data_IF_260016542727
#
_entry.id   IF_260016542727
#
_cell.length_a   1.000
_cell.length_b   1.000
_cell.length_c   1.000
_cell.angle_alpha   90.00
_cell.angle_beta   90.00
_cell.angle_gamma   90.00
#
_symmetry.space_group_name_H-M   'P 1'
#
loop_
_entity.id
_entity.type
_entity.pdbx_description
1 polymer ?
#
# COMPACT_ATOMS: atom_id res chain seq x y z
N UNK A 1 44.46 12.40 -27.18
CA UNK A 1 43.90 12.43 -25.85
C UNK A 1 42.65 12.76 -25.79
N UNK A 2 41.72 11.93 -25.18
CA UNK A 2 40.47 12.22 -25.24
C UNK A 2 39.94 12.71 -23.92
N UNK A 3 38.73 12.99 -24.12
CA UNK A 3 38.67 14.19 -23.17
C UNK A 3 37.55 13.28 -22.11
N UNK A 4 37.61 13.63 -20.80
CA UNK A 4 37.10 13.49 -19.28
C UNK A 4 36.16 14.19 -18.85
N UNK A 5 34.98 14.79 -19.55
CA UNK A 5 33.71 15.25 -18.94
C UNK A 5 33.32 14.61 -17.95
N UNK A 6 33.63 14.74 -16.77
CA UNK A 6 32.98 14.06 -15.19
C UNK A 6 31.51 15.19 -15.09
N UNK A 7 30.43 13.99 -15.26
CA UNK A 7 29.49 14.91 -15.13
C UNK A 7 28.96 14.33 -13.31
N UNK A 8 28.92 14.73 -12.66
CA UNK A 8 28.68 14.80 -11.34
C UNK A 8 28.13 16.08 -10.64
N UNK A 9 27.18 16.78 -11.22
CA UNK A 9 26.13 17.80 -10.81
C UNK A 9 24.76 17.15 -9.54
N UNK A 10 25.31 16.75 -8.53
CA UNK A 10 24.16 16.50 -7.54
C UNK A 10 23.57 17.48 -7.06
N UNK A 11 22.31 17.84 -7.94
CA UNK A 11 21.13 18.80 -7.81
C UNK A 11 20.74 17.92 -6.05
N UNK A 12 21.26 19.27 -5.15
CA UNK A 12 20.44 19.21 -4.17
C UNK A 12 18.86 19.12 -4.18
N UNK A 13 17.89 18.22 -4.12
CA UNK A 13 16.65 18.00 -4.36
C UNK A 13 16.56 18.54 -2.69
N UNK A 14 15.71 19.96 -3.04
CA UNK A 14 14.81 20.25 -1.84
C UNK A 14 14.35 19.22 -1.36
N UNK A 15 14.11 19.25 0.12
CA UNK A 15 13.23 18.47 1.01
C UNK A 15 12.19 19.22 1.26
N UNK A 16 11.32 18.62 0.55
CA UNK A 16 9.82 18.69 1.36
C UNK A 16 8.75 17.17 1.18
N UNK A 17 8.78 16.55 1.95
CA UNK A 17 8.08 15.46 2.06
C UNK A 17 6.90 15.48 3.37
N UNK A 18 6.44 16.39 3.70
CA UNK A 18 5.82 16.75 4.68
C UNK A 18 4.43 16.06 4.82
N UNK A 19 3.86 16.17 4.02
CA UNK A 19 2.02 15.87 3.78
C UNK A 19 2.42 14.22 3.99
N UNK A 20 3.18 13.55 3.10
CA UNK A 20 3.37 11.94 3.77
C UNK A 20 3.99 11.34 5.09
N UNK A 21 4.97 12.41 5.69
CA UNK A 21 5.36 12.04 6.60
C UNK A 21 4.12 12.39 8.06
N UNK A 22 3.26 13.43 7.56
CA UNK A 22 2.18 13.94 8.34
C UNK A 22 0.76 12.60 8.17
N UNK A 23 0.93 11.73 7.28
CA UNK A 23 -0.46 11.24 7.05
C UNK A 23 -0.11 9.57 7.66
N UNK A 24 1.43 9.48 7.62
CA UNK A 24 2.10 8.19 8.15
C UNK A 24 2.24 8.24 10.30
N UNK A 25 2.43 10.01 10.47
CA UNK A 25 2.10 10.18 12.05
C UNK A 25 0.65 10.10 12.52
N UNK A 26 -0.06 11.00 11.23
CA UNK A 26 -1.75 11.20 11.76
C UNK A 26 -2.16 9.65 12.14
N UNK A 27 -1.97 8.94 11.25
CA UNK A 27 -2.41 7.29 11.55
C UNK A 27 -2.10 6.40 12.60
N UNK A 28 -1.15 7.01 13.66
CA UNK A 28 -0.32 6.86 14.39
C UNK A 28 -0.35 6.81 15.80
N UNK A 29 -0.86 8.37 15.91
CA UNK A 29 -1.32 8.92 17.33
C UNK A 29 -2.04 8.16 18.60
N UNK A 30 -1.20 7.63 19.49
CA UNK A 30 -1.62 6.96 20.76
C UNK A 30 -2.81 7.71 21.51
N UNK A 31 -3.09 8.51 21.72
CA UNK A 31 -3.98 8.72 23.10
C UNK A 31 -5.08 9.16 22.50
N UNK A 32 -5.63 9.99 21.91
CA UNK A 32 -7.18 10.22 21.30
C UNK A 32 -7.14 9.73 19.76
N UNK A 33 -8.41 8.58 19.77
CA UNK A 33 -9.14 8.70 18.12
C UNK A 33 -9.92 9.79 18.39
N UNK A 34 -9.64 11.01 18.56
CA UNK A 34 -10.31 12.44 18.15
C UNK A 34 -9.45 13.22 16.75
N UNK A 35 -9.70 13.20 15.22
CA UNK A 35 -9.30 13.81 14.73
C UNK A 35 -9.55 15.06 14.83
N UNK A 36 -9.12 16.18 15.21
CA UNK A 36 -8.81 17.90 14.18
C UNK A 36 -8.28 18.33 14.30
N UNK A 37 -7.39 18.67 13.10
CA UNK A 37 -6.09 19.37 12.38
C UNK A 37 -5.88 20.94 13.13
N UNK A 38 -4.88 21.45 12.80
CA UNK A 38 -4.67 22.53 12.68
C UNK A 38 -3.51 22.96 11.24
N UNK A 39 -3.71 23.77 10.58
CA UNK A 39 -3.33 24.56 9.67
C UNK A 39 -1.77 24.10 8.63
N UNK A 40 -1.87 23.16 7.61
CA UNK A 40 -1.53 23.57 6.17
C UNK A 40 -1.68 24.65 5.06
N UNK A 41 -1.17 25.65 4.78
CA UNK A 41 -1.71 26.78 3.75
C UNK A 41 -2.58 25.73 2.41
N UNK A 42 -3.69 25.93 2.15
CA UNK A 42 -4.57 25.17 0.92
C UNK A 42 -3.86 25.94 -0.58
N UNK A 43 -2.55 24.69 -0.86
CA UNK A 43 -2.80 24.60 -2.36
C UNK A 43 -2.85 23.30 -2.58
N UNK A 44 -4.37 23.09 -2.78
CA UNK A 44 -4.50 21.70 -3.36
C UNK A 44 -3.85 22.17 -4.72
N UNK A 45 -3.29 21.65 -5.33
CA UNK A 45 -2.90 21.18 -6.54
C UNK A 45 -3.87 19.78 -7.11
N UNK A 46 -4.87 20.77 -8.00
CA UNK A 46 -5.69 20.06 -8.71
C UNK A 46 -4.83 19.52 -9.84
N UNK A 47 -4.34 18.48 -9.61
CA UNK A 47 -3.89 17.35 -10.69
C UNK A 47 -5.07 17.24 -11.50
N UNK A 48 -5.83 18.20 -12.36
CA UNK A 48 -7.11 17.65 -13.18
C UNK A 48 -6.29 16.73 -14.41
N UNK A 49 -6.25 15.64 -13.88
CA UNK A 49 -6.15 14.86 -15.30
C UNK A 49 -7.32 14.80 -16.45
N UNK A 50 -6.65 15.48 -17.38
CA UNK A 50 -7.80 15.51 -18.22
C UNK A 50 -7.96 14.34 -19.25
N UNK A 51 -8.14 13.48 -18.90
CA UNK A 51 -8.87 12.44 -19.30
C UNK A 51 -10.17 12.65 -20.22
N UNK A 52 -9.74 12.53 -21.66
CA UNK A 52 -10.67 12.78 -22.54
C UNK A 52 -12.43 12.02 -22.36
N UNK A 53 -12.52 11.08 -21.42
CA UNK A 53 -13.44 10.43 -21.25
C UNK A 53 -13.33 10.18 -19.98
N UNK A 54 -14.50 10.57 -19.00
CA UNK A 54 -14.79 9.92 -17.88
C UNK A 54 -15.34 8.57 -17.41
N UNK A 55 -14.10 7.88 -17.55
CA UNK A 55 -14.58 6.45 -16.84
C UNK A 55 -14.88 6.44 -15.27
N UNK A 56 -15.92 5.47 -14.86
CA UNK A 56 -16.02 5.49 -13.92
C UNK A 56 -15.07 4.38 -13.14
N UNK A 57 -14.97 4.69 -11.92
CA UNK A 57 -13.59 3.65 -11.24
C UNK A 57 -14.43 2.08 -11.46
N UNK A 58 -15.36 1.71 -11.53
CA UNK A 58 -16.18 0.45 -11.56
C UNK A 58 -15.78 -0.15 -12.76
N UNK A 59 -15.84 0.93 -13.98
CA UNK A 59 -15.22 0.70 -15.86
C UNK A 59 -14.01 0.50 -15.81
N UNK A 60 -13.39 1.07 -15.14
CA UNK A 60 -11.50 0.48 -14.68
C UNK A 60 -11.30 -0.29 -14.07
N UNK A 61 -12.04 -0.59 -13.23
CA UNK A 61 -11.26 -2.12 -12.06
C UNK A 61 -12.23 -2.80 -12.88
N UNK A 62 -13.16 -2.81 -13.61
CA UNK A 62 -14.22 -4.34 -14.32
C UNK A 62 -13.03 -4.64 -15.25
N UNK A 63 -12.05 -3.66 -16.27
CA UNK A 63 -10.99 -3.67 -17.21
C UNK A 63 -10.05 -4.32 -16.81
N UNK A 64 -9.49 -4.23 -15.38
CA UNK A 64 -8.61 -5.08 -15.03
C UNK A 64 -8.48 -5.83 -14.44
N UNK A 65 -9.64 -6.79 -14.42
CA UNK A 65 -9.61 -8.51 -14.07
C UNK A 65 -9.51 -8.24 -12.81
N UNK A 66 -9.42 -7.46 -11.57
CA UNK A 66 -8.95 -7.51 -10.44
C UNK A 66 -9.36 -8.63 -9.74
N UNK A 67 -8.73 -9.70 -8.69
CA UNK A 67 -8.42 -10.96 -8.15
C UNK A 67 -8.65 -10.73 -6.56
N UNK A 68 -9.33 -11.53 -6.21
CA UNK A 68 -9.74 -11.73 -4.97
C UNK A 68 -9.00 -13.50 -4.06
N UNK A 69 -8.68 -13.52 -2.58
CA UNK A 69 -8.16 -14.88 -2.44
C UNK A 69 -9.62 -14.95 -1.51
N UNK A 70 -10.38 -16.16 -1.04
CA UNK A 70 -11.13 -16.34 0.28
C UNK A 70 -10.32 -16.44 0.80
N UNK A 71 -10.54 -16.12 2.64
CA UNK A 71 -10.33 -16.75 3.85
C UNK A 71 -9.98 -17.78 4.30
N UNK A 72 -10.45 -18.75 3.44
CA UNK A 72 -10.65 -20.26 4.26
C UNK A 72 -9.37 -20.48 2.39
N UNK A 73 -9.03 -20.44 1.80
CA UNK A 73 -7.98 -20.81 0.69
C UNK A 73 -6.73 -20.25 1.33
N UNK A 74 -6.45 -19.86 2.37
CA UNK A 74 -5.80 -19.15 3.14
C UNK A 74 -4.64 -19.86 3.88
N UNK A 75 -3.50 -20.72 4.31
CA UNK A 75 -3.17 -20.97 5.29
C UNK A 75 -1.77 -20.30 5.94
N UNK A 76 -1.68 -20.49 7.07
CA UNK A 76 -0.42 -20.17 7.64
C UNK A 76 1.31 -20.53 7.19
N UNK A 77 0.88 -21.76 6.59
CA UNK A 77 1.93 -22.58 5.63
C UNK A 77 2.11 -21.69 4.49
N UNK A 78 1.04 -20.84 4.01
CA UNK A 78 0.67 -20.40 2.69
C UNK A 78 1.20 -18.85 2.64
N UNK A 79 1.05 -18.60 3.90
CA UNK A 79 1.40 -16.65 4.30
C UNK A 79 3.05 -16.98 4.88
N UNK A 80 3.90 -18.13 5.40
CA UNK A 80 4.64 -18.08 5.86
C UNK A 80 5.95 -18.64 4.44
N UNK A 81 5.12 -19.58 4.00
CA UNK A 81 6.63 -20.14 2.62
C UNK A 81 6.81 -18.95 1.64
N UNK A 82 8.41 -19.20 1.17
CA UNK A 82 9.00 -18.12 0.40
C UNK A 82 8.84 -17.80 -0.58
N UNK A 83 8.20 -19.14 -1.73
CA UNK A 83 7.63 -19.77 -2.65
C UNK A 83 6.40 -19.08 -2.75
N UNK A 84 6.37 -18.43 -5.13
CA UNK A 84 5.20 -17.58 -5.02
C UNK A 84 4.45 -18.81 -5.95
N UNK A 85 5.00 -19.99 -7.00
CA UNK A 85 4.76 -20.54 -8.18
C UNK A 85 3.33 -21.28 -7.92
N UNK A 86 2.81 -21.33 -6.84
CA UNK A 86 1.39 -21.78 -6.42
C UNK A 86 0.03 -21.11 -6.29
N UNK A 87 0.61 -19.94 -5.63
CA UNK A 87 -0.61 -19.43 -4.25
C UNK A 87 -1.57 -18.38 -5.35
N UNK A 88 -0.81 -17.93 -7.10
CA UNK A 88 -1.99 -17.41 -7.67
C UNK A 88 -3.23 -18.03 -8.15
N UNK A 89 -3.18 -19.55 -7.73
CA UNK A 89 -4.36 -20.23 -8.17
C UNK A 89 -5.26 -20.84 -7.19
N UNK A 90 -4.91 -20.16 -6.34
CA UNK A 90 -5.80 -19.70 -4.51
C UNK A 90 -6.86 -18.64 -4.61
N UNK A 91 -6.55 -17.90 -5.34
CA UNK A 91 -7.27 -16.77 -6.34
C UNK A 91 -8.04 -16.78 -7.10
N UNK A 92 -9.08 -15.87 -7.30
CA UNK A 92 -10.32 -15.71 -8.42
C UNK A 92 -10.18 -14.77 -8.68
N UNK A 93 -10.70 -14.29 -9.90
CA UNK A 93 -11.62 -13.40 -11.05
C UNK A 93 -12.60 -12.86 -9.52
N UNK A 94 -12.47 -11.70 -9.48
CA UNK A 94 -13.43 -10.63 -8.68
C UNK A 94 -14.71 -10.68 -9.74
N UNK A 95 -16.11 -11.17 -9.00
CA UNK A 95 -17.15 -11.16 -9.87
C UNK A 95 -17.91 -9.77 -10.56
N UNK A 96 -18.65 -9.30 -11.42
CA UNK A 96 -18.87 -8.04 -12.11
C UNK A 96 -19.38 -7.17 -11.16
N UNK A 97 -19.90 -7.17 -10.14
CA UNK A 97 -20.28 -6.26 -9.44
C UNK A 97 -19.81 -6.66 -7.55
N UNK A 98 -19.02 -7.43 -7.79
CA UNK A 98 -18.29 -7.95 -6.24
C UNK A 98 -17.56 -7.17 -6.06
N UNK A 99 -17.04 -6.79 -4.83
CA UNK A 99 -16.02 -6.00 -4.26
C UNK A 99 -15.26 -6.35 -3.08
N UNK A 100 -13.88 -6.23 -3.15
CA UNK A 100 -13.08 -6.93 -1.93
C UNK A 100 -13.08 -6.29 -0.64
N UNK A 101 -13.28 -6.71 0.38
CA UNK A 101 -13.47 -6.37 1.74
C UNK A 101 -12.12 -5.54 2.19
N UNK A 102 -10.94 -6.19 1.95
CA UNK A 102 -10.02 -5.70 2.81
C UNK A 102 -8.20 -5.88 1.59
N UNK A 103 -7.85 -4.93 1.26
CA UNK A 103 -6.49 -4.87 0.54
C UNK A 103 -5.50 -5.18 1.92
N UNK A 104 -4.71 -6.52 1.71
CA UNK A 104 -3.37 -6.16 2.89
C UNK A 104 -2.16 -5.91 2.10
N UNK A 105 -2.04 -4.98 2.77
CA UNK A 105 -0.67 -3.96 3.01
C UNK A 105 0.21 -4.35 3.66
N UNK A 106 1.16 -4.93 3.34
CA UNK A 106 2.52 -5.30 4.65
C UNK A 106 3.54 -5.64 3.98
N UNK A 107 4.58 -5.33 4.64
CA UNK A 107 6.10 -5.86 4.24
C UNK A 107 6.76 -7.60 4.06
N UNK A 108 7.01 -7.76 2.96
CA UNK A 108 7.72 -9.18 3.23
C UNK A 108 8.55 -9.36 3.75
N UNK A 109 9.61 -8.65 4.48
CA UNK A 109 10.55 -8.78 5.33
C UNK A 109 10.54 -8.68 6.69
N UNK A 110 8.72 -8.18 7.38
CA UNK A 110 8.61 -8.84 8.50
C UNK A 110 8.31 -10.25 8.74
N UNK A 111 8.26 -10.41 9.94
CA UNK A 111 7.79 -11.51 10.39
C UNK A 111 6.54 -12.47 10.04
N UNK A 112 6.40 -13.36 9.34
CA UNK A 112 5.40 -13.81 8.45
C UNK A 112 4.65 -14.64 9.86
N UNK A 113 5.01 -15.15 10.75
CA UNK A 113 3.97 -15.71 12.11
C UNK A 113 3.46 -14.82 12.55
N UNK A 114 4.15 -12.97 13.00
CA UNK A 114 3.22 -12.53 13.65
C UNK A 114 2.23 -11.82 12.36
N UNK A 115 2.55 -11.44 11.26
CA UNK A 115 1.62 -11.29 10.42
C UNK A 115 0.55 -12.17 10.11
N UNK A 116 1.03 -13.77 10.37
CA UNK A 116 -0.72 -14.40 9.91
C UNK A 116 -0.92 -14.55 11.09
N UNK A 117 -0.85 -14.28 13.11
CA UNK A 117 -1.62 -13.81 13.55
C UNK A 117 -2.53 -12.96 13.80
N UNK A 118 -1.95 -11.60 13.39
CA UNK A 118 -2.89 -10.29 13.11
C UNK A 118 -3.41 -10.65 11.99
N UNK A 119 -3.26 -11.08 11.31
CA UNK A 119 -4.40 -11.48 10.07
C UNK A 119 -5.71 -12.11 10.53
N UNK A 120 -5.07 -13.21 10.98
CA UNK A 120 -6.33 -14.24 11.60
C UNK A 120 -7.28 -13.41 12.81
N UNK A 121 -6.62 -12.65 13.62
CA UNK A 121 -7.22 -11.95 14.69
C UNK A 121 -8.42 -10.88 13.55
N UNK A 122 -7.60 -10.53 13.02
CA UNK A 122 -8.67 -9.68 12.23
C UNK A 122 -9.69 -9.87 11.27
N UNK A 123 -9.38 -11.34 10.81
CA UNK A 123 -10.71 -11.96 10.43
C UNK A 123 -11.71 -12.40 11.11
N UNK A 124 -11.11 -13.03 12.34
CA UNK A 124 -12.34 -13.36 13.20
C UNK A 124 -13.24 -12.07 14.08
N UNK A 125 -12.24 -10.74 14.08
CA UNK A 125 -13.10 -9.68 14.17
C UNK A 125 -14.15 -9.40 12.72
N UNK A 126 -13.92 -9.29 11.61
CA UNK A 126 -14.60 -9.24 10.63
C UNK A 126 -15.62 -10.25 10.37
N UNK A 127 -15.29 -11.21 10.82
CA UNK A 127 -16.49 -12.55 11.26
C UNK A 127 -17.45 -12.42 11.84
N UNK A 128 -16.88 -12.04 13.15
CA UNK A 128 -17.85 -11.68 14.70
C UNK A 128 -19.12 -10.55 13.89
N UNK A 129 -18.46 -9.56 12.97
CA UNK A 129 -19.44 -7.80 13.13
C UNK A 129 -19.75 -8.39 11.58
N UNK A 130 -19.56 -8.86 10.82
CA UNK A 130 -20.28 -9.02 9.48
C UNK A 130 -21.15 -10.45 8.91
N UNK A 131 -20.51 -11.44 9.94
CA UNK A 131 -21.69 -12.99 10.14
C UNK A 131 -21.09 -13.61 8.13
N UNK A 132 -19.57 -13.51 8.10
CA UNK A 132 -18.96 -14.13 7.01
C UNK A 132 -17.43 -13.41 6.75
N UNK A 133 -16.64 -14.20 6.04
CA UNK A 133 -15.10 -13.79 6.42
C UNK A 133 -15.23 -13.56 5.32
N UNK A 134 -14.16 -12.55 5.09
CA UNK A 134 -13.57 -11.18 4.27
C UNK A 134 -12.93 -12.13 3.34
N UNK A 135 -13.12 -11.54 1.64
CA UNK A 135 -12.60 -11.55 0.30
C UNK A 135 -11.27 -10.68 0.99
N UNK A 136 -9.88 -11.33 0.37
CA UNK A 136 -8.87 -10.05 0.56
C UNK A 136 -8.32 -10.06 -0.62
N UNK A 137 -7.60 -9.31 -1.03
CA UNK A 137 -6.62 -8.60 -2.21
C UNK A 137 -5.20 -8.82 -1.07
N UNK A 138 -3.94 -9.97 -1.27
CA UNK A 138 -2.83 -9.72 -1.29
C UNK A 138 -2.11 -10.20 -1.86
N UNK A 139 -0.64 -9.51 -2.08
CA UNK A 139 0.37 -9.67 -3.20
C UNK A 139 0.28 -11.33 -3.79
N UNK A 140 0.88 -11.75 -2.57
CA UNK A 140 1.14 -12.95 -2.83
C UNK A 140 0.19 -14.30 -3.64
N UNK A 141 -1.05 -13.63 -3.30
CA UNK A 141 -2.19 -14.48 -4.13
C UNK A 141 -2.64 -13.71 -5.26
N UNK A 142 -2.82 -12.34 -5.46
CA UNK A 142 -3.55 -11.58 -6.09
C UNK A 142 -2.38 -11.15 -7.25
N UNK A 143 -1.08 -11.41 -7.12
CA UNK A 143 -0.26 -10.83 -8.21
C UNK A 143 0.20 -11.81 -8.83
N UNK A 144 -0.13 -11.48 -10.53
CA UNK A 144 0.23 -12.56 -11.41
C UNK A 144 1.91 -12.03 -11.90
N UNK A 145 2.96 -12.88 -11.32
CA UNK A 145 4.48 -12.17 -11.62
C UNK A 145 4.88 -13.47 -12.45
N UNK A 146 4.93 -12.78 -13.81
CA UNK A 146 5.39 -13.59 -15.09
C UNK A 146 6.44 -13.61 -15.06
N UNK A 147 7.40 -14.58 -14.87
CA UNK A 147 8.87 -15.01 -14.62
C UNK A 147 9.63 -13.63 -14.01
N UNK A 148 9.43 -12.86 -12.61
CA UNK A 148 9.47 -12.61 -11.77
C UNK A 148 9.24 -11.04 -11.66
N UNK A 149 8.67 -10.49 -13.31
CA UNK A 149 8.71 -9.02 -13.14
C UNK A 149 7.13 -8.36 -12.94
N UNK A 150 7.29 -7.60 -11.98
CA UNK A 150 6.26 -6.64 -10.98
C UNK A 150 5.54 -5.93 -12.01
N UNK A 151 6.48 -4.90 -12.97
CA UNK A 151 6.11 -4.15 -13.61
C UNK A 151 4.80 -3.96 -13.98
N UNK A 152 3.95 -5.01 -14.83
CA UNK A 152 2.49 -4.76 -15.19
C UNK A 152 1.24 -4.56 -14.11
N UNK A 153 1.90 -5.52 -12.58
CA UNK A 153 1.24 -5.31 -11.70
C UNK A 153 1.31 -4.11 -10.62
N UNK A 154 2.49 -3.41 -11.25
CA UNK A 154 2.57 -2.25 -10.65
C UNK A 154 1.61 -1.44 -11.17
N UNK A 155 1.40 -1.38 -12.81
CA UNK A 155 0.26 -0.65 -13.45
C UNK A 155 -1.47 -0.80 -12.20
N UNK A 156 -1.70 -2.03 -12.77
CA UNK A 156 -2.80 -2.53 -12.02
C UNK A 156 -3.42 -1.69 -9.98
N UNK A 157 -2.35 -1.82 -9.46
CA UNK A 157 -2.25 -2.03 -8.32
C UNK A 157 -3.09 -0.44 -7.74
N UNK A 158 -3.29 0.60 -8.29
CA UNK A 158 -4.15 1.51 -7.78
C UNK A 158 -5.42 1.19 -8.49
N UNK A 159 -5.72 0.25 -8.79
CA UNK A 159 -7.35 -0.09 -9.43
C UNK A 159 -7.45 -1.18 -8.30
N UNK A 160 -6.41 -2.41 -8.00
CA UNK A 160 -6.92 -2.69 -7.02
C UNK A 160 -6.62 -2.62 -5.66
N UNK A 161 -5.85 -1.54 -5.66
CA UNK A 161 -6.77 -0.69 -4.32
C UNK A 161 -7.87 -0.27 -4.26
N UNK A 162 -8.07 0.33 -5.09
CA UNK A 162 -9.04 0.99 -5.15
C UNK A 162 -10.73 -0.20 -5.53
N UNK A 163 -10.40 -1.25 -6.08
CA UNK A 163 -11.13 -1.96 -5.80
C UNK A 163 -11.21 -2.42 -4.51
N UNK A 164 -11.08 -2.58 -3.36
CA UNK A 164 -10.97 -3.05 -1.70
C UNK A 164 -11.70 -1.66 -1.18
N UNK A 165 -12.56 -2.35 0.06
CA UNK A 165 -13.39 -1.62 0.76
C UNK A 165 -12.82 -1.18 1.78
N UNK A 166 -11.64 -1.47 2.41
CA UNK A 166 -10.72 -1.00 3.53
C UNK A 166 -9.41 -1.67 2.79
N UNK A 167 -8.36 -1.09 3.60
CA UNK A 167 -7.04 -1.22 3.58
C UNK A 167 -6.30 -2.08 5.17
N UNK A 168 -6.23 -3.01 5.27
CA UNK A 168 -5.11 -3.47 6.38
C UNK A 168 -3.97 -3.42 6.47
N UNK A 169 -3.55 -2.55 7.39
CA UNK A 169 -2.12 -2.64 7.59
C UNK A 169 -1.14 -3.24 8.39
N UNK A 170 -0.38 -4.26 8.15
CA UNK A 170 -0.13 -5.02 8.91
C UNK A 170 1.45 -4.72 9.48
N UNK A 171 1.70 -3.47 10.20
CA UNK A 171 2.78 -2.75 10.50
C UNK A 171 4.04 -3.18 11.57
N UNK A 172 4.48 -3.75 10.65
CA UNK A 172 6.21 -4.41 11.30
C UNK A 172 7.25 -4.08 10.82
N UNK A 173 8.55 -4.14 11.52
CA UNK A 173 9.63 -3.04 12.26
C UNK A 173 10.07 -2.44 10.52
N UNK A 174 9.65 -3.05 9.18
CA UNK A 174 10.18 -3.51 8.18
C UNK A 174 9.06 -2.62 7.21
N UNK A 175 8.05 -1.89 7.68
CA UNK A 175 6.83 -1.74 6.51
C UNK A 175 7.40 -0.53 6.00
N UNK A 176 7.53 0.39 6.59
CA UNK A 176 8.09 1.81 6.35
C UNK A 176 9.65 2.33 5.65
N UNK A 177 10.27 1.11 5.76
CA UNK A 177 11.01 0.72 4.27
C UNK A 177 11.24 0.19 2.89
N UNK A 178 9.64 -0.46 3.44
CA UNK A 178 9.38 -0.78 1.92
C UNK A 178 8.93 0.63 0.99
N UNK A 179 9.20 0.67 -0.07
CA UNK A 179 8.76 1.59 -0.87
C UNK A 179 7.49 1.34 -1.42
N UNK A 180 7.13 -0.12 -1.89
CA UNK A 180 6.15 -0.72 -1.75
C UNK A 180 4.68 -0.78 -1.39
N UNK A 181 5.25 -0.71 0.23
CA UNK A 181 4.08 0.23 1.48
C UNK A 181 3.96 1.20 1.21
N UNK A 182 5.03 2.02 0.88
CA UNK A 182 5.04 3.62 1.35
C UNK A 182 3.66 4.16 0.15
N UNK A 183 4.57 3.06 -1.22
CA UNK A 183 3.58 3.12 -2.24
C UNK A 183 1.96 3.24 -2.27
N UNK A 184 1.23 1.96 -1.66
CA UNK A 184 0.56 1.66 -1.37
C UNK A 184 -0.25 2.62 -0.76
N UNK A 185 0.38 3.37 0.58
CA UNK A 185 -0.57 4.36 1.51
C UNK A 185 -0.51 5.08 0.34
N UNK A 186 0.34 6.10 -0.20
CA UNK A 186 0.70 6.97 -1.41
C UNK A 186 -0.85 6.82 -2.24
N UNK A 187 -0.59 5.65 -2.70
CA UNK A 187 -2.22 5.05 -3.40
C UNK A 187 -3.59 5.77 -3.19
N UNK A 188 -3.81 5.10 -1.72
CA UNK A 188 -5.41 5.23 -1.05
C UNK A 188 -5.45 6.82 -0.91
N UNK A 189 -4.47 7.14 -0.46
CA UNK A 189 -4.71 9.07 -0.13
C UNK A 189 -4.68 9.97 -1.28
N UNK A 190 -4.09 9.32 -2.25
CA UNK A 190 -4.26 10.07 -3.84
C UNK A 190 -5.12 10.05 -4.21
N UNK A 191 -6.07 9.18 -4.17
CA UNK A 191 -7.19 8.88 -5.03
C UNK A 191 -8.45 9.36 -3.80
N UNK A 192 -8.12 10.02 -2.58
CA UNK A 192 -9.92 9.94 -1.73
C UNK A 192 -9.16 11.12 -1.16
N UNK A 193 -10.50 11.99 -0.54
CA UNK A 193 -9.87 12.88 0.52
C UNK A 193 -9.59 12.29 2.08
N UNK A 194 -8.48 13.08 2.30
CA UNK A 194 -7.68 12.35 3.97
C UNK A 194 -8.71 11.57 4.62
N UNK A 195 -9.62 12.31 4.83
CA UNK A 195 -10.74 11.80 5.61
C UNK A 195 -11.12 10.41 5.40
N UNK A 196 -11.42 10.28 4.06
CA UNK A 196 -12.13 9.03 3.97
C UNK A 196 -11.41 7.92 3.45
N UNK A 197 -9.78 8.24 3.06
CA UNK A 197 -8.99 7.63 3.05
C UNK A 197 -8.44 7.38 4.33
N UNK A 198 -8.43 7.54 5.51
CA UNK A 198 -8.24 7.30 6.70
C UNK A 198 -9.20 6.68 7.67
N UNK A 199 -10.76 7.05 7.54
CA UNK A 199 -11.71 5.70 7.48
C UNK A 199 -11.91 4.41 6.89
N UNK A 200 -10.57 4.27 5.79
CA UNK A 200 -10.66 3.28 4.72
C UNK A 200 -9.47 2.58 5.89
N UNK A 201 -8.49 2.94 6.14
CA UNK A 201 -7.21 2.54 6.59
C UNK A 201 -7.58 1.82 8.44
N UNK A 202 -7.12 0.73 8.25
CA UNK A 202 -6.96 -0.14 9.32
C UNK A 202 -5.11 -0.83 9.92
N UNK A 203 -5.08 0.13 10.90
CA UNK A 203 -3.57 -0.32 11.39
C UNK A 203 -3.67 -1.41 12.54
N UNK A 204 -2.77 -2.50 11.95
CA UNK A 204 -2.57 -3.58 13.12
C UNK A 204 -0.86 -3.78 13.67
N UNK A 205 -0.77 -3.18 14.49
CA UNK A 205 1.04 -3.19 14.64
C UNK A 205 1.81 -4.63 15.03
N UNK A 206 2.98 -5.09 13.91
CA UNK A 206 3.20 -6.33 14.72
C UNK A 206 3.91 -6.72 15.78
N UNK A 207 4.17 -5.62 16.09
CA UNK A 207 5.39 -5.15 17.63
C UNK A 207 4.68 -4.83 18.70
N UNK A 208 4.99 -5.32 19.90
CA UNK A 208 4.25 -5.24 21.13
C UNK A 208 4.38 -4.38 21.68
N UNK A 209 5.39 -3.43 21.20
CA UNK A 209 5.73 -1.82 21.43
C UNK A 209 5.34 -0.41 20.48
N UNK A 210 4.22 -0.16 21.02
CA UNK A 210 3.83 0.90 19.45
C UNK A 210 4.57 1.90 19.77
N UNK A 211 5.20 2.26 20.94
CA UNK A 211 6.16 3.51 20.91
C UNK A 211 6.68 3.35 19.38
N UNK A 212 7.80 1.96 19.45
CA UNK A 212 8.84 1.79 18.49
C UNK A 212 8.09 2.09 16.82
N UNK A 213 6.89 1.58 16.51
CA UNK A 213 5.93 1.94 15.71
C UNK A 213 5.97 3.35 15.48
N UNK A 214 5.34 4.12 16.71
CA UNK A 214 5.55 5.45 16.33
C UNK A 214 6.26 6.29 15.90
N UNK A 215 7.59 5.99 16.66
CA UNK A 215 9.28 6.72 16.36
C UNK A 215 9.68 6.11 14.78
N UNK A 216 9.31 4.88 14.24
CA UNK A 216 9.40 4.54 13.01
C UNK A 216 8.77 5.64 11.97
N UNK A 217 7.64 5.83 12.29
CA UNK A 217 6.47 6.71 11.69
C UNK A 217 7.21 7.95 11.44
N UNK A 218 7.64 8.22 12.65
CA UNK A 218 8.31 9.56 12.31
C UNK A 218 9.63 9.87 11.87
N UNK A 219 10.06 8.92 11.73
CA UNK A 219 11.85 8.72 11.13
C UNK A 219 11.62 8.62 9.85
N UNK A 220 10.20 7.96 9.31
CA UNK A 220 10.21 7.85 7.86
C UNK A 220 10.36 8.85 6.89
N UNK A 221 11.42 8.39 5.80
CA UNK A 221 11.58 9.21 5.16
C UNK A 221 11.34 8.33 3.47
N UNK A 222 10.74 8.88 2.43
CA UNK A 222 10.20 8.36 1.38
C UNK A 222 11.15 8.13 0.60
N UNK A 223 12.57 8.44 0.23
CA UNK A 223 13.92 8.75 -0.27
C UNK A 223 15.03 7.85 0.18
N UNK A 224 14.41 7.30 1.48
CA UNK A 224 15.19 6.01 2.44
C UNK A 224 14.65 5.23 2.27
N UNK A 225 13.67 4.60 1.50
CA UNK A 225 12.34 3.90 1.47
C UNK A 225 13.26 2.66 0.20
N UNK A 226 12.87 1.31 0.06
CA UNK A 226 13.97 0.81 -1.19
C UNK A 226 12.68 -0.18 -1.78
N UNK A 227 12.69 -0.57 -3.09
CA UNK A 227 12.05 -1.95 -3.73
C UNK A 227 13.17 -3.00 -3.73
N UNK A 228 13.10 -4.49 -4.16
CA UNK A 228 13.19 -5.11 -4.04
C UNK A 228 13.98 -5.00 -5.66
N UNK A 229 13.53 -4.37 -6.36
CA UNK A 229 13.99 -4.13 -8.01
C UNK A 229 14.62 -2.35 -8.23
N UNK A 230 15.85 -2.66 -7.93
CA UNK A 230 16.36 -0.74 -8.64
C UNK A 230 15.64 -0.21 -9.55
N UNK A 231 14.98 -0.93 -10.40
CA UNK A 231 14.21 0.02 -11.48
C UNK A 231 13.07 0.40 -11.21
N UNK A 232 12.13 -0.30 -10.33
CA UNK A 232 10.97 -0.34 -9.39
C UNK A 232 10.74 1.03 -8.83
N UNK A 233 12.55 1.33 -7.77
CA UNK A 233 12.35 2.23 -7.09
C UNK A 233 12.90 3.20 -7.59
N UNK A 234 13.16 3.77 -8.86
CA UNK A 234 13.88 4.76 -9.55
C UNK A 234 12.29 5.29 -10.07
N UNK A 235 11.30 4.46 -10.77
CA UNK A 235 10.12 4.50 -11.26
C UNK A 235 9.21 5.26 -10.43
N UNK A 236 8.86 4.40 -9.37
CA UNK A 236 8.43 4.84 -8.26
C UNK A 236 8.67 6.05 -7.62
N UNK A 237 9.85 6.56 -7.05
CA UNK A 237 10.32 7.44 -6.81
C UNK A 237 10.24 8.82 -7.76
N UNK A 238 10.15 8.43 -8.96
CA UNK A 238 10.03 9.66 -9.90
C UNK A 238 8.14 9.68 -9.63
N UNK A 239 7.51 9.04 -9.72
CA UNK A 239 6.18 9.08 -9.75
C UNK A 239 5.67 10.03 -8.32
N UNK A 240 6.09 9.67 -7.37
CA UNK A 240 5.84 10.49 -6.09
C UNK A 240 6.01 11.59 -6.24
N UNK A 241 7.84 11.81 -6.46
CA UNK A 241 8.31 13.21 -6.74
C UNK A 241 7.61 14.17 -7.77
N UNK A 242 6.42 13.42 -8.80
CA UNK A 242 6.09 14.05 -9.59
C UNK A 242 4.58 14.66 -9.04
N UNK A 243 4.40 14.03 -8.38
CA UNK A 243 2.98 14.11 -7.59
C UNK A 243 2.64 14.60 -5.99
N UNK A 244 3.94 14.56 -6.13
CA UNK A 244 4.13 15.38 -4.22
C UNK A 244 5.21 16.81 -4.22
N UNK A 245 4.68 17.24 -5.57
CA UNK A 245 5.20 18.64 -5.70
C UNK A 245 3.62 19.81 -5.65
#
# INVERSE_FOLDING_TARGET
KQQKKTLSSRRQLKSHPGWFEAVVVALLDEQNMQVKLLDLPQSIIQVSISCAETRTIDEVIANHEPRCVEWMSITSDSMTNKGRTHFYALSRPLGKHERIDIFVSHSSRDDPYLRWIALEKTVEQFLLNKGRHPTLWIDKFCLRLHDGDPSGALQALSVQIMACDRMLILFGKTYLTSLWCAWELFVIFAFQQERNAMDQVMLVPLLRDTCDTYIAAKQFSVAAATCYSPHDEIRLLKIIDAVGR
#
